data_IF_546045956863
#
_entry.id   IF_546045956863
#
_cell.length_a   1.000
_cell.length_b   1.000
_cell.length_c   1.000
_cell.angle_alpha   90.00
_cell.angle_beta   90.00
_cell.angle_gamma   90.00
#
_symmetry.space_group_name_H-M   'P 1'
#
loop_
_entity.id
_entity.type
_entity.pdbx_description
1 polymer ?
#
# COMPACT_ATOMS: atom_id res chain seq x y z
N UNK A 1 -37.86 18.64 -13.19
CA UNK A 1 -37.75 19.88 -12.98
C UNK A 1 -36.18 19.74 -13.14
N UNK A 2 -36.05 20.42 -14.56
CA UNK A 2 -34.55 20.13 -14.73
C UNK A 2 -34.33 21.74 -13.92
N UNK A 3 -33.09 21.91 -13.44
CA UNK A 3 -32.60 23.09 -13.02
C UNK A 3 -32.62 24.04 -14.12
N UNK A 4 -33.14 24.89 -14.38
CA UNK A 4 -32.44 26.13 -15.38
C UNK A 4 -30.91 26.35 -15.11
N UNK A 5 -30.28 25.47 -15.74
CA UNK A 5 -28.47 26.24 -15.72
C UNK A 5 -28.64 27.54 -16.76
N UNK A 6 -28.09 28.77 -15.66
CA UNK A 6 -28.30 30.12 -16.62
C UNK A 6 -26.29 29.79 -17.81
N UNK A 7 -26.37 30.41 -18.86
CA UNK A 7 -25.67 30.94 -19.19
C UNK A 7 -24.47 31.01 -19.30
N UNK A 8 -23.52 30.36 -19.54
CA UNK A 8 -22.18 30.87 -19.34
C UNK A 8 -21.76 32.07 -19.19
N UNK A 9 -22.04 32.91 -19.53
CA UNK A 9 -21.53 34.37 -19.36
C UNK A 9 -22.92 35.38 -18.33
N UNK A 10 -23.06 34.89 -18.11
CA UNK A 10 -24.42 35.29 -17.22
C UNK A 10 -24.15 35.74 -15.63
N UNK A 11 -23.68 36.81 -15.51
CA UNK A 11 -23.39 37.24 -14.46
C UNK A 11 -24.57 38.12 -13.44
N UNK A 12 -25.20 37.33 -13.62
CA UNK A 12 -26.53 37.98 -12.60
C UNK A 12 -26.40 38.05 -11.35
N UNK A 13 -26.72 39.23 -10.29
CA UNK A 13 -26.73 39.34 -8.84
C UNK A 13 -28.08 38.48 -8.88
N UNK A 14 -28.14 37.93 -7.74
CA UNK A 14 -29.17 37.77 -6.81
C UNK A 14 -30.08 38.53 -6.42
N UNK A 15 -31.26 38.45 -5.50
CA UNK A 15 -31.93 39.52 -4.65
C UNK A 15 -30.87 40.33 -3.47
N UNK A 16 -30.26 39.13 -3.41
CA UNK A 16 -29.41 39.59 -1.90
C UNK A 16 -27.95 40.01 -2.71
N UNK A 17 -27.73 40.37 -3.23
CA UNK A 17 -26.06 40.87 -3.94
C UNK A 17 -24.61 39.70 -4.12
N UNK A 18 -25.45 38.44 -4.32
CA UNK A 18 -24.46 37.53 -4.13
C UNK A 18 -24.71 37.56 -5.38
N UNK A 19 -23.32 36.81 -6.15
CA UNK A 19 -23.00 36.92 -7.73
C UNK A 19 -23.35 35.39 -7.55
N UNK A 20 -24.22 35.59 -8.54
CA UNK A 20 -24.65 33.65 -9.37
C UNK A 20 -23.53 33.16 -9.50
N UNK A 21 -23.07 31.56 -9.40
CA UNK A 21 -22.56 30.51 -9.70
C UNK A 21 -22.86 30.42 -11.55
N UNK A 22 -21.94 31.08 -12.32
CA UNK A 22 -21.93 30.58 -13.60
C UNK A 22 -21.27 29.44 -13.90
N UNK A 23 -21.68 28.73 -14.61
CA UNK A 23 -20.71 27.69 -15.45
C UNK A 23 -19.11 28.06 -15.62
N UNK A 24 -19.09 29.13 -16.06
CA UNK A 24 -17.49 29.49 -16.09
C UNK A 24 -16.18 29.68 -14.85
N UNK A 25 -17.83 30.06 -13.81
CA UNK A 25 -17.02 30.80 -12.43
C UNK A 25 -16.76 29.14 -11.74
N UNK A 26 -17.53 28.42 -11.89
CA UNK A 26 -17.11 26.88 -11.54
C UNK A 26 -15.77 26.17 -11.84
N UNK A 27 -15.71 26.25 -13.40
CA UNK A 27 -14.33 25.73 -13.73
C UNK A 27 -13.31 26.42 -13.74
N UNK A 28 -13.60 27.85 -13.21
CA UNK A 28 -12.38 28.48 -12.34
C UNK A 28 -12.22 28.39 -10.85
N UNK A 29 -13.29 27.81 -10.23
CA UNK A 29 -13.32 27.82 -9.00
C UNK A 29 -12.94 26.08 -8.17
N UNK A 30 -12.88 25.32 -9.61
CA UNK A 30 -13.21 23.68 -9.02
C UNK A 30 -11.95 23.46 -8.25
N UNK A 31 -10.71 23.87 -8.28
CA UNK A 31 -9.11 24.01 -7.50
C UNK A 31 -9.72 24.01 -6.03
N UNK A 32 -10.33 25.20 -6.06
CA UNK A 32 -11.11 25.71 -4.39
C UNK A 32 -12.46 25.00 -3.69
N UNK A 33 -12.78 24.35 -4.89
CA UNK A 33 -14.20 23.57 -4.40
C UNK A 33 -13.28 22.18 -3.81
N UNK A 34 -12.78 21.42 -5.00
CA UNK A 34 -11.94 20.15 -4.47
C UNK A 34 -11.55 20.62 -3.14
N UNK A 35 -10.87 21.64 -2.64
CA UNK A 35 -10.41 21.43 -1.46
C UNK A 35 -11.22 21.16 -0.54
N UNK A 36 -12.45 21.75 -0.54
CA UNK A 36 -13.11 22.03 0.24
C UNK A 36 -14.45 20.78 0.50
N UNK A 37 -14.42 19.59 -0.37
CA UNK A 37 -15.21 18.52 -0.48
C UNK A 37 -14.77 17.64 0.58
N UNK A 38 -13.60 18.04 0.85
CA UNK A 38 -13.13 16.37 1.52
C UNK A 38 -13.13 14.98 1.44
N UNK A 39 -12.64 15.09 0.02
CA UNK A 39 -13.26 14.12 -0.86
C UNK A 39 -11.87 13.59 -1.26
N UNK A 40 -11.60 12.32 -1.73
CA UNK A 40 -10.29 12.00 -2.75
C UNK A 40 -10.45 12.55 -3.60
N UNK A 41 -9.05 12.45 -4.14
CA UNK A 41 -8.53 13.10 -5.13
C UNK A 41 -9.18 12.43 -6.69
N UNK A 42 -9.34 11.14 -6.89
CA UNK A 42 -10.16 10.79 -7.89
C UNK A 42 -11.83 10.51 -7.41
N UNK A 43 -12.04 10.55 -6.69
CA UNK A 43 -13.41 11.08 -6.73
C UNK A 43 -14.00 12.12 -6.70
N UNK A 44 -12.80 13.25 -6.69
CA UNK A 44 -13.34 14.69 -6.57
C UNK A 44 -13.17 15.09 -7.93
N UNK A 45 -12.19 14.24 -8.64
CA UNK A 45 -11.72 14.20 -10.48
C UNK A 45 -12.77 14.24 -11.23
N UNK A 46 -13.93 13.06 -10.77
CA UNK A 46 -15.01 12.18 -10.98
C UNK A 46 -16.24 13.46 -11.22
N UNK A 47 -16.39 13.69 -9.74
CA UNK A 47 -17.70 14.93 -9.78
C UNK A 47 -17.17 16.32 -10.17
N UNK A 48 -16.12 16.74 -10.04
CA UNK A 48 -15.81 18.17 -11.07
C UNK A 48 -15.49 18.22 -12.20
N UNK A 49 -15.08 16.85 -13.20
CA UNK A 49 -14.73 16.88 -14.36
C UNK A 49 -13.18 17.49 -14.25
N UNK A 50 -12.27 17.08 -13.30
CA UNK A 50 -11.00 18.18 -12.72
C UNK A 50 -9.83 17.13 -12.93
N UNK A 51 -9.39 15.85 -13.71
CA UNK A 51 -8.81 15.03 -13.88
C UNK A 51 -7.50 15.43 -14.12
N UNK A 52 -7.05 16.78 -14.86
CA UNK A 52 -5.71 17.04 -14.32
C UNK A 52 -4.54 17.08 -13.18
N UNK A 53 -5.35 16.94 -11.82
CA UNK A 53 -4.95 17.31 -10.62
C UNK A 53 -4.89 15.78 -10.17
N UNK A 54 -5.08 14.45 -11.14
CA UNK A 54 -4.96 13.71 -10.06
C UNK A 54 -3.76 12.57 -11.37
N UNK A 55 -3.27 12.10 -10.44
CA UNK A 55 -1.78 11.32 -11.03
C UNK A 55 -2.26 10.22 -11.53
N UNK A 56 -1.91 10.25 -13.06
CA UNK A 56 -2.34 8.89 -14.20
C UNK A 56 -2.39 7.95 -13.60
N UNK A 57 -1.53 7.44 -12.49
CA UNK A 57 -1.81 6.02 -12.27
C UNK A 57 -2.98 6.00 -10.88
N UNK A 58 -3.39 7.05 -10.61
CA UNK A 58 -3.78 6.90 -9.38
C UNK A 58 -5.28 5.83 -10.06
N UNK A 59 -6.06 6.41 -10.77
CA UNK A 59 -7.19 6.05 -11.57
C UNK A 59 -6.86 4.86 -12.00
N UNK A 60 -5.94 4.15 -12.54
CA UNK A 60 -5.50 2.68 -12.42
C UNK A 60 -5.39 2.26 -11.20
N UNK A 61 -5.61 2.40 -9.66
CA UNK A 61 -5.50 1.99 -8.88
C UNK A 61 -6.56 2.01 -8.18
N UNK A 62 -7.74 3.29 -8.13
CA UNK A 62 -8.53 3.56 -7.54
C UNK A 62 -9.96 2.48 -8.53
N UNK A 63 -10.74 2.31 -7.42
CA UNK A 63 -12.27 2.46 -7.44
C UNK A 63 -13.19 3.22 -6.89
N UNK A 64 -14.32 3.45 -7.80
CA UNK A 64 -15.21 4.44 -7.40
C UNK A 64 -16.38 3.75 -7.34
N UNK A 65 -17.19 3.32 -6.64
CA UNK A 65 -18.71 3.18 -6.78
C UNK A 65 -20.02 4.16 -7.80
N UNK A 66 -20.61 4.09 -8.03
CA UNK A 66 -21.81 4.78 -7.97
C UNK A 66 -22.41 5.49 -7.01
N UNK A 67 -22.25 4.63 -5.49
CA UNK A 67 -22.74 5.20 -4.54
C UNK A 67 -21.49 6.32 -4.08
N UNK A 68 -20.65 6.47 -4.12
CA UNK A 68 -19.28 6.94 -3.91
C UNK A 68 -19.67 8.55 -4.58
N UNK A 69 -19.80 8.68 -5.68
CA UNK A 69 -19.91 9.26 -6.82
C UNK A 69 -20.69 9.97 -7.07
N UNK A 70 -22.09 9.45 -6.11
CA UNK A 70 -23.69 9.84 -5.57
C UNK A 70 -23.28 11.14 -4.51
N UNK A 71 -22.81 10.45 -3.56
CA UNK A 71 -22.31 11.29 -2.37
C UNK A 71 -21.70 12.40 -2.75
N UNK A 72 -20.89 12.48 -3.45
CA UNK A 72 -19.39 13.41 -4.20
C UNK A 72 -20.20 14.44 -4.98
N UNK A 73 -21.28 14.06 -5.72
CA UNK A 73 -22.26 15.19 -6.33
C UNK A 73 -23.49 15.67 -5.19
N UNK A 74 -23.22 14.98 -4.52
CA UNK A 74 -24.65 15.40 -3.40
C UNK A 74 -23.77 16.69 -2.40
N UNK A 75 -22.54 16.46 -2.03
CA UNK A 75 -21.56 17.29 -1.41
C UNK A 75 -21.51 18.70 -2.14
N UNK A 76 -21.16 18.19 -3.32
CA UNK A 76 -21.15 19.42 -4.88
C UNK A 76 -22.09 19.83 -5.04
N UNK A 77 -23.40 19.55 -4.88
CA UNK A 77 -24.64 19.99 -4.99
C UNK A 77 -24.81 21.15 -4.06
N UNK A 78 -24.46 20.64 -2.82
CA UNK A 78 -24.73 21.40 -1.30
C UNK A 78 -23.83 22.61 -1.35
N UNK A 79 -22.33 22.36 -1.32
CA UNK A 79 -21.55 23.78 -1.27
C UNK A 79 -21.84 24.14 -2.49
N UNK A 80 -22.69 24.26 -3.73
CA UNK A 80 -22.66 25.29 -4.80
C UNK A 80 -24.12 25.79 -4.13
N UNK A 81 -24.76 25.15 -4.10
CA UNK A 81 -26.45 25.43 -3.94
C UNK A 81 -26.95 25.30 -4.88
N UNK A 82 -26.79 24.25 -5.73
CA UNK A 82 -27.20 23.83 -7.37
C UNK A 82 -28.52 23.08 -6.84
N UNK A 83 -28.75 22.44 -6.07
CA UNK A 83 -30.02 21.40 -5.75
C UNK A 83 -29.61 20.16 -6.21
N UNK A 84 -30.48 19.10 -6.22
CA UNK A 84 -29.95 17.54 -6.28
C UNK A 84 -29.43 17.41 -7.62
N UNK A 85 -28.32 16.84 -7.67
CA UNK A 85 -27.41 16.85 -9.08
C UNK A 85 -27.32 15.17 -9.03
N UNK A 86 -28.47 14.47 -10.07
CA UNK A 86 -28.90 13.20 -10.09
C UNK A 86 -27.65 12.44 -11.11
N UNK A 87 -27.03 11.34 -10.60
CA UNK A 87 -27.10 10.01 -11.33
C UNK A 87 -27.73 9.79 -12.27
N UNK A 88 -27.63 9.65 -13.22
CA UNK A 88 -28.95 9.45 -14.62
C UNK A 88 -29.07 7.28 -14.10
N UNK A 89 -28.36 6.95 -13.48
CA UNK A 89 -28.17 5.62 -13.27
C UNK A 89 -27.82 4.60 -12.05
N UNK A 90 -28.90 3.73 -11.72
CA UNK A 90 -28.64 3.16 -10.25
C UNK A 90 -27.57 2.08 -10.63
N UNK A 91 -27.48 1.83 -11.81
CA UNK A 91 -27.09 0.27 -12.89
C UNK A 91 -25.48 0.64 -13.23
N UNK A 92 -24.95 2.20 -12.56
CA UNK A 92 -23.54 2.61 -13.66
C UNK A 92 -22.65 1.89 -13.29
N UNK A 93 -22.06 1.76 -13.90
CA UNK A 93 -20.42 0.78 -13.81
C UNK A 93 -19.54 1.23 -12.96
N UNK A 94 -18.88 0.69 -12.34
CA UNK A 94 -17.33 1.37 -11.68
C UNK A 94 -16.65 1.86 -12.31
N UNK A 95 -16.22 2.81 -11.88
CA UNK A 95 -15.44 3.91 -12.32
C UNK A 95 -13.88 3.23 -11.87
N UNK A 96 -12.94 3.66 -12.79
CA UNK A 96 -11.14 3.29 -12.42
C UNK A 96 -11.08 1.96 -12.49
N UNK A 97 -10.16 1.41 -11.73
CA UNK A 97 -9.57 0.02 -11.54
C UNK A 97 -10.86 -1.11 -11.86
N UNK A 98 -10.48 -1.85 -12.82
CA UNK A 98 -11.36 -3.22 -12.85
C UNK A 98 -11.16 -4.28 -11.96
N UNK A 99 -10.14 -4.36 -11.58
CA UNK A 99 -9.55 -5.27 -10.14
C UNK A 99 -9.04 -4.86 -9.07
N UNK A 100 -9.74 -4.50 -8.00
CA UNK A 100 -9.29 -4.95 -6.51
C UNK A 100 -9.63 -5.96 -5.56
N UNK A 101 -8.69 -6.45 -5.50
CA UNK A 101 -8.44 -7.69 -4.31
C UNK A 101 -9.41 -7.19 -3.13
N UNK A 102 -10.43 -8.33 -3.14
CA UNK A 102 -11.58 -8.05 -2.32
C UNK A 102 -10.65 -8.56 -0.18
N UNK A 103 -11.78 -7.77 0.72
CA UNK A 103 -10.73 -7.92 1.87
C UNK A 103 -10.77 -9.40 2.30
N UNK A 104 -11.57 -10.12 1.92
CA UNK A 104 -12.17 -11.23 1.94
C UNK A 104 -10.87 -12.34 1.44
N UNK A 105 -10.52 -12.11 0.62
CA UNK A 105 -9.28 -12.22 -0.12
C UNK A 105 -8.36 -12.31 0.38
N UNK A 106 -7.85 -10.72 0.81
CA UNK A 106 -6.60 -10.86 1.19
C UNK A 106 -6.82 -11.42 2.53
N UNK A 107 -7.66 -11.48 3.29
CA UNK A 107 -7.58 -11.98 4.18
C UNK A 107 -7.03 -13.97 4.49
N UNK A 108 -8.07 -14.16 3.19
CA UNK A 108 -8.02 -16.00 3.01
C UNK A 108 -6.33 -16.18 2.88
N UNK A 109 -5.66 -15.32 2.17
CA UNK A 109 -4.44 -14.96 1.63
C UNK A 109 -3.45 -15.49 2.74
N UNK A 110 -3.62 -14.30 3.41
CA UNK A 110 -3.12 -14.55 4.96
C UNK A 110 -3.30 -15.27 5.91
N UNK A 111 -4.81 -16.01 5.51
CA UNK A 111 -4.84 -17.55 6.73
C UNK A 111 -3.96 -18.30 6.11
N UNK A 112 -3.76 -18.70 4.96
CA UNK A 112 -3.21 -19.58 4.25
C UNK A 112 -1.87 -19.52 4.54
N UNK A 113 -0.97 -18.88 4.10
CA UNK A 113 0.34 -18.44 4.90
C UNK A 113 0.33 -18.48 6.03
N UNK A 114 -0.40 -18.22 6.73
CA UNK A 114 -0.09 -18.64 8.53
C UNK A 114 -0.09 -19.61 8.68
N UNK A 115 -0.99 -20.50 8.13
CA UNK A 115 -1.32 -21.86 8.39
C UNK A 115 -0.22 -23.04 7.18
N UNK A 116 0.68 -22.51 6.73
CA UNK A 116 1.64 -23.15 6.01
C UNK A 116 2.89 -23.06 6.83
N UNK A 117 2.77 -22.29 7.34
CA UNK A 117 4.18 -21.19 8.17
C UNK A 117 3.93 -22.58 9.73
N UNK A 118 3.27 -22.36 10.08
CA UNK A 118 2.60 -23.43 11.24
C UNK A 118 2.78 -25.26 10.83
N UNK A 119 2.16 -25.38 9.51
CA UNK A 119 2.33 -26.60 9.21
C UNK A 119 3.78 -27.34 8.95
N UNK A 120 4.34 -26.60 8.70
CA UNK A 120 6.20 -26.51 9.04
C UNK A 120 6.55 -26.56 9.84
N UNK A 121 6.13 -26.16 11.14
CA UNK A 121 7.04 -25.51 12.10
C UNK A 121 8.02 -27.16 12.46
N UNK A 122 9.44 -26.93 12.92
CA UNK A 122 10.24 -27.87 12.86
C UNK A 122 9.50 -28.98 14.27
N UNK A 123 9.72 -30.16 14.07
CA UNK A 123 9.15 -31.23 15.05
C UNK A 123 10.48 -30.94 16.54
N UNK A 124 10.34 -31.22 17.51
CA UNK A 124 11.31 -31.30 18.57
C UNK A 124 12.77 -32.19 18.01
N UNK A 125 12.58 -33.42 16.97
CA UNK A 125 13.78 -33.82 16.58
C UNK A 125 14.04 -33.59 15.47
N UNK A 126 14.25 -32.37 15.23
CA UNK A 126 14.07 -31.63 13.89
C UNK A 126 15.48 -31.73 13.07
N UNK A 127 15.58 -31.81 11.89
CA UNK A 127 16.71 -31.75 11.16
C UNK A 127 16.89 -30.25 9.95
N UNK A 128 17.53 -30.80 9.10
CA UNK A 128 18.06 -29.51 8.46
C UNK A 128 17.20 -29.28 7.53
N UNK A 129 16.84 -30.11 6.90
CA UNK A 129 15.29 -29.97 6.22
C UNK A 129 14.35 -29.72 6.64
N UNK A 130 14.11 -29.60 8.40
CA UNK A 130 12.84 -28.80 8.81
C UNK A 130 13.00 -27.38 8.64
N UNK A 131 14.17 -26.99 9.02
CA UNK A 131 14.52 -25.88 9.31
C UNK A 131 14.69 -25.09 7.58
N UNK A 132 14.95 -25.77 6.63
CA UNK A 132 14.99 -25.32 5.41
C UNK A 132 13.43 -25.15 5.34
N UNK A 133 12.55 -25.90 5.18
CA UNK A 133 11.27 -25.80 5.20
C UNK A 133 10.42 -24.54 5.74
N UNK A 134 10.90 -24.44 6.73
CA UNK A 134 10.25 -23.20 7.97
C UNK A 134 10.87 -22.46 7.49
N UNK A 135 12.03 -22.04 7.59
CA UNK A 135 12.38 -20.90 6.67
C UNK A 135 11.67 -20.44 5.36
N UNK A 136 11.60 -21.08 4.49
CA UNK A 136 11.30 -20.48 3.51
C UNK A 136 9.43 -20.66 3.25
N UNK A 137 8.79 -21.09 3.92
CA UNK A 137 7.23 -20.82 4.38
C UNK A 137 7.36 -19.25 5.09
N UNK A 138 8.23 -19.23 6.66
CA UNK A 138 8.04 -17.99 7.34
C UNK A 138 8.21 -17.11 6.16
N UNK A 139 9.02 -16.84 4.93
CA UNK A 139 9.62 -15.58 4.44
C UNK A 139 7.73 -15.53 3.66
N UNK A 140 7.00 -16.00 3.24
CA UNK A 140 5.98 -15.21 2.54
C UNK A 140 4.98 -14.86 3.31
N UNK A 141 4.68 -15.28 4.62
CA UNK A 141 4.62 -14.64 5.66
C UNK A 141 4.63 -12.72 5.09
N UNK A 142 5.78 -12.61 5.04
CA UNK A 142 6.59 -11.10 4.49
C UNK A 142 6.14 -10.53 3.44
N UNK A 143 5.49 -11.15 2.18
CA UNK A 143 5.15 -10.45 0.67
C UNK A 143 3.48 -10.28 0.92
N UNK A 144 3.03 -9.97 1.62
CA UNK A 144 1.53 -10.15 1.69
C UNK A 144 1.10 -8.56 1.30
N UNK A 145 1.84 -7.74 0.87
CA UNK A 145 1.53 -6.54 1.12
C UNK A 145 2.39 -5.27 0.29
N UNK A 146 3.22 -6.30 -0.40
CA UNK A 146 4.47 -5.48 -1.39
C UNK A 146 3.76 -5.65 -2.65
N UNK A 147 4.38 -5.13 -3.81
CA UNK A 147 4.56 -4.90 -4.90
C UNK A 147 5.45 -6.33 -5.51
N UNK A 148 4.22 -6.81 -6.13
CA UNK A 148 5.54 -8.02 -6.95
C UNK A 148 6.54 -8.04 -7.79
N UNK A 149 7.82 -8.69 -6.95
CA UNK A 149 8.90 -8.39 -7.33
C UNK A 149 10.09 -9.92 -7.09
N UNK A 150 11.02 -9.81 -7.87
CA UNK A 150 11.46 -11.07 -7.50
C UNK A 150 12.37 -10.57 -6.32
N UNK A 151 12.98 -9.66 -6.10
CA UNK A 151 13.56 -9.25 -5.12
C UNK A 151 13.11 -7.74 -4.02
N UNK A 152 12.71 -8.04 -2.91
CA UNK A 152 12.24 -6.99 -2.11
C UNK A 152 13.56 -6.28 -1.29
N UNK A 153 13.94 -5.14 -2.36
CA UNK A 153 15.16 -4.18 -1.47
C UNK A 153 14.81 -3.04 -0.73
N UNK A 154 15.24 -3.74 0.77
CA UNK A 154 14.87 -2.47 1.86
C UNK A 154 16.03 -1.83 2.47
N UNK A 155 16.48 -1.23 2.31
CA UNK A 155 17.68 -0.16 2.77
C UNK A 155 17.51 -0.11 4.30
N UNK A 156 18.33 -0.34 5.19
CA UNK A 156 18.05 -0.25 7.05
C UNK A 156 16.88 -0.79 7.63
N UNK A 157 16.47 -1.94 7.24
CA UNK A 157 15.52 -3.01 7.65
C UNK A 157 15.61 -3.05 8.99
N UNK A 158 16.81 -3.25 9.56
CA UNK A 158 17.11 -3.02 11.10
C UNK A 158 16.20 -1.99 11.50
N UNK A 159 16.55 -0.77 11.54
CA UNK A 159 16.27 0.15 11.90
C UNK A 159 14.63 0.84 11.70
N UNK A 160 14.31 0.11 10.76
CA UNK A 160 12.72 0.62 9.95
C UNK A 160 11.76 -0.32 11.19
N UNK A 161 12.25 -1.57 12.15
CA UNK A 161 11.43 -1.61 13.49
C UNK A 161 11.15 -0.68 14.23
N UNK A 162 12.90 0.01 14.48
CA UNK A 162 12.27 0.93 15.54
C UNK A 162 11.74 2.41 15.20
N UNK A 163 12.11 2.49 13.53
CA UNK A 163 11.51 3.73 13.14
C UNK A 163 10.15 4.24 12.53
N UNK A 164 9.67 3.05 12.41
CA UNK A 164 8.24 2.42 11.31
C UNK A 164 8.42 3.01 10.22
N UNK A 165 9.77 3.40 9.70
CA UNK A 165 10.10 4.27 8.20
C UNK A 165 11.10 3.10 7.61
N UNK A 166 10.48 2.07 6.43
CA UNK A 166 11.44 1.80 6.01
C UNK A 166 11.78 2.89 4.24
N UNK A 167 13.45 2.44 3.62
CA UNK A 167 13.59 2.81 2.82
C UNK A 167 13.80 2.04 1.33
N UNK A 168 12.49 1.78 0.80
CA UNK A 168 12.55 0.90 -0.59
C UNK A 168 13.30 1.23 -1.61
N UNK A 169 14.05 0.38 -2.39
CA UNK A 169 14.56 0.48 -3.76
C UNK A 169 13.22 -0.23 -4.65
N UNK A 170 12.54 0.46 -5.04
CA UNK A 170 11.57 0.08 -6.53
C UNK A 170 11.62 0.91 -7.57
N UNK A 171 11.79 1.92 -7.92
CA UNK A 171 11.86 2.70 -9.02
C UNK A 171 13.02 3.66 -8.90
N UNK A 172 13.27 3.28 -10.30
CA UNK A 172 14.80 4.28 -10.51
C UNK A 172 14.00 5.38 -11.21
N UNK A 173 14.18 6.59 -10.76
CA UNK A 173 14.00 8.07 -11.31
C UNK A 173 14.66 8.91 -12.10
N UNK A 174 14.88 9.60 -13.08
CA UNK A 174 15.58 10.70 -13.50
C UNK A 174 16.68 11.17 -12.52
N UNK A 175 15.62 11.31 -11.32
CA UNK A 175 16.29 12.52 -9.84
C UNK A 175 16.13 11.78 -8.41
N UNK A 176 16.11 10.31 -8.41
CA UNK A 176 15.90 9.82 -7.47
C UNK A 176 16.45 8.41 -7.94
N UNK A 177 17.91 7.88 -7.91
CA UNK A 177 18.67 6.65 -7.56
C UNK A 177 18.06 5.65 -6.48
N UNK A 178 17.52 6.48 -5.32
CA UNK A 178 17.60 5.93 -4.24
C UNK A 178 16.30 5.57 -3.99
N UNK A 179 16.72 4.85 -1.99
CA UNK A 179 15.10 4.29 -1.26
C UNK A 179 14.69 5.02 -1.33
N UNK A 180 12.91 5.32 -1.55
CA UNK A 180 12.34 6.01 -1.25
C UNK A 180 11.01 5.39 0.27
N UNK A 181 10.99 6.61 1.37
CA UNK A 181 10.72 6.06 2.58
C UNK A 181 9.34 5.94 2.36
N UNK A 182 8.90 4.16 2.73
CA UNK A 182 8.02 4.01 3.33
C UNK A 182 7.15 3.56 4.97
N UNK A 183 6.04 4.17 5.30
CA UNK A 183 5.84 3.86 6.78
C UNK A 183 5.40 2.35 6.21
N UNK A 184 5.75 2.06 7.80
CA UNK A 184 5.56 0.53 8.13
C UNK A 184 4.56 0.40 9.31
N UNK A 185 3.51 -0.30 9.39
CA UNK A 185 2.57 -0.42 10.61
C UNK A 185 2.93 -1.41 11.50
N UNK A 186 2.48 -1.50 12.76
CA UNK A 186 2.92 -2.40 14.01
C UNK A 186 2.92 -3.87 13.07
N UNK A 187 2.27 -3.76 12.62
CA UNK A 187 2.42 -5.59 11.86
C UNK A 187 3.51 -5.96 11.44
N UNK A 188 3.67 -4.95 10.28
CA UNK A 188 4.70 -5.13 9.60
C UNK A 188 6.09 -5.09 10.07
N UNK A 189 6.01 -4.14 11.30
CA UNK A 189 7.21 -3.88 12.64
C UNK A 189 7.70 -5.52 12.97
N UNK A 190 6.79 -5.38 13.21
CA UNK A 190 6.43 -6.75 14.69
C UNK A 190 7.03 -7.96 13.73
N UNK A 191 6.49 -8.48 12.15
CA UNK A 191 7.15 -9.23 10.87
C UNK A 191 8.29 -9.08 11.24
N UNK A 192 8.42 -7.85 10.74
CA UNK A 192 10.34 -7.27 10.46
C UNK A 192 11.00 -8.29 11.57
N UNK A 193 10.70 -7.67 13.26
CA UNK A 193 11.53 -7.91 14.31
C UNK A 193 11.50 -9.65 14.54
N UNK A 194 10.54 -10.36 13.94
CA UNK A 194 10.13 -11.51 14.18
C UNK A 194 10.92 -12.15 13.02
N UNK A 195 11.10 -11.61 11.54
CA UNK A 195 12.49 -12.07 10.59
C UNK A 195 13.83 -11.67 11.37
N UNK A 196 14.38 -10.91 11.70
CA UNK A 196 15.75 -10.75 12.57
C UNK A 196 16.06 -11.99 13.86
N UNK A 197 14.91 -11.95 14.68
CA UNK A 197 15.17 -13.13 15.29
C UNK A 197 15.04 -14.32 15.03
N UNK A 198 14.03 -14.39 13.65
CA UNK A 198 14.07 -16.12 13.25
C UNK A 198 15.68 -16.24 12.83
N UNK A 199 16.24 -15.69 11.42
CA UNK A 199 17.39 -15.68 11.60
C UNK A 199 18.57 -15.80 12.69
N UNK A 200 18.36 -15.14 13.70
CA UNK A 200 19.68 -15.97 14.74
C UNK A 200 19.20 -17.04 15.09
N UNK A 201 18.14 -17.38 15.38
CA UNK A 201 17.49 -18.95 15.68
C UNK A 201 18.24 -19.50 14.73
N UNK A 202 17.62 -19.13 12.90
CA UNK A 202 18.70 -20.25 11.66
C UNK A 202 19.93 -20.81 12.14
N UNK A 203 20.86 -19.80 12.99
CA UNK A 203 21.92 -19.74 12.95
C UNK A 203 22.44 -20.80 14.37
N UNK A 204 21.61 -20.38 15.31
CA UNK A 204 21.82 -21.60 16.56
C UNK A 204 21.27 -22.78 16.48
N UNK A 205 20.38 -22.83 15.12
CA UNK A 205 19.86 -24.64 14.98
C UNK A 205 20.98 -24.77 14.25
N UNK A 206 21.70 -24.44 12.97
CA UNK A 206 22.59 -24.91 12.53
C UNK A 206 24.13 -25.45 13.02
N UNK A 207 24.33 -24.38 14.30
CA UNK A 207 25.28 -24.85 15.21
C UNK A 207 25.05 -26.33 16.10
N UNK A 208 23.57 -25.95 16.41
CA UNK A 208 22.97 -27.06 17.42
C UNK A 208 23.16 -28.87 16.67
N UNK A 209 23.04 -28.62 14.85
CA UNK A 209 23.39 -29.48 14.17
C UNK A 209 24.84 -30.19 13.48
N UNK A 210 25.70 -29.10 13.82
CA UNK A 210 26.72 -29.54 13.10
C UNK A 210 27.10 -28.93 12.37
N UNK A 211 26.54 -28.29 11.39
CA UNK A 211 26.13 -27.81 10.07
C UNK A 211 27.15 -26.40 9.60
N UNK A 212 28.08 -26.36 8.96
CA UNK A 212 28.75 -25.23 8.47
C UNK A 212 28.20 -24.26 7.48
N UNK A 213 27.77 -24.46 6.81
CA UNK A 213 26.77 -23.35 5.93
C UNK A 213 27.13 -22.29 5.93
N UNK A 214 28.24 -22.24 5.16
CA UNK A 214 29.35 -20.78 5.09
C UNK A 214 28.24 -19.90 4.47
N UNK A 215 27.71 -20.10 3.22
CA UNK A 215 27.06 -18.76 2.36
C UNK A 215 26.24 -18.55 2.83
N UNK A 216 24.96 -19.37 3.94
CA UNK A 216 23.53 -18.83 4.40
C UNK A 216 24.20 -18.28 5.69
N UNK A 217 25.23 -18.47 6.59
CA UNK A 217 25.52 -17.45 7.99
C UNK A 217 26.40 -16.08 7.35
N UNK A 218 27.35 -16.01 6.26
CA UNK A 218 27.14 -14.96 5.89
C UNK A 218 26.26 -13.98 5.37
N UNK A 219 24.96 -14.52 4.75
CA UNK A 219 23.97 -14.21 3.63
C UNK A 219 23.39 -13.70 5.02
N UNK A 220 23.07 -14.60 6.75
CA UNK A 220 22.21 -14.01 7.28
C UNK A 220 23.11 -12.80 8.16
N UNK A 221 24.33 -12.38 8.18
CA UNK A 221 25.13 -11.57 8.97
C UNK A 221 25.10 -10.28 8.44
N UNK A 222 25.07 -10.32 6.82
CA UNK A 222 24.72 -9.10 5.98
C UNK A 222 23.83 -8.32 6.37
N UNK A 223 22.51 -8.79 6.33
CA UNK A 223 21.26 -8.82 6.34
C UNK A 223 21.08 -8.57 7.43
N UNK A 224 21.68 -8.90 8.61
CA UNK A 224 21.51 -8.27 10.05
C UNK A 224 22.32 -7.15 10.44
N UNK A 225 23.22 -6.90 9.79
CA UNK A 225 24.04 -5.80 9.59
C UNK A 225 23.27 -4.49 8.41
N UNK A 226 22.65 -4.55 8.03
CA UNK A 226 21.34 -3.62 7.19
C UNK A 226 22.66 -3.17 6.39
N UNK A 227 23.67 -4.23 5.68
CA UNK A 227 24.25 -3.93 4.62
C UNK A 227 23.76 -4.37 3.36
N UNK A 228 23.00 -5.76 3.22
CA UNK A 228 22.23 -5.88 2.05
C UNK A 228 20.74 -5.01 1.43
N UNK A 229 20.76 -4.91 0.44
CA UNK A 229 19.70 -3.88 0.09
C UNK A 229 18.62 -5.56 -0.19
N UNK A 230 18.86 -6.62 -0.29
CA UNK A 230 17.55 -7.34 -0.31
C UNK A 230 17.63 -8.43 0.95
N UNK A 231 16.89 -7.69 1.73
CA UNK A 231 16.61 -8.95 2.57
C UNK A 231 15.75 -9.80 3.16
N UNK A 232 15.08 -10.37 2.02
CA UNK A 232 14.17 -11.78 2.06
C UNK A 232 14.93 -12.37 1.05
N UNK A 233 15.31 -13.74 1.97
CA UNK A 233 15.91 -14.92 0.85
C UNK A 233 14.68 -16.31 1.05
N UNK A 234 15.22 -17.12 0.12
CA UNK A 234 15.03 -18.31 0.17
C UNK A 234 16.10 -19.62 0.12
N UNK A 235 16.16 -19.92 0.88
CA UNK A 235 17.04 -21.82 0.44
C UNK A 235 16.73 -22.53 -0.73
N UNK A 236 17.79 -22.78 -1.44
CA UNK A 236 17.65 -23.86 -2.64
C UNK A 236 17.72 -25.20 -2.33
N UNK A 237 17.12 -26.26 -2.94
CA UNK A 237 18.04 -27.65 -2.54
C UNK A 237 19.21 -27.75 -2.66
N UNK A 238 19.89 -26.60 -2.96
CA UNK A 238 21.67 -26.79 -3.06
C UNK A 238 21.76 -26.25 -1.86
N UNK A 239 21.23 -25.95 -0.49
CA UNK A 239 21.08 -25.23 0.85
C UNK A 239 21.87 -24.00 0.50
N UNK A 240 22.08 -22.81 -0.77
CA UNK A 240 21.90 -21.66 -0.90
C UNK A 240 21.02 -21.11 -0.92
N UNK A 241 21.40 -19.50 -0.38
CA UNK A 241 20.65 -17.98 -0.32
C UNK A 241 20.03 -17.91 -1.93
N UNK A 242 19.20 -17.86 -1.78
CA UNK A 242 18.49 -17.15 -2.96
C UNK A 242 17.37 -15.88 -2.71
N UNK A 243 17.89 -14.91 -3.15
CA UNK A 243 17.18 -13.44 -2.94
C UNK A 243 15.36 -13.84 -3.73
N UNK A 244 14.63 -13.46 -2.48
CA UNK A 244 12.93 -14.02 -2.83
C UNK A 244 12.71 -12.41 -2.36
N UNK A 245 10.81 -12.04 -3.60
CA UNK A 245 10.44 -10.83 -3.41
C UNK A 245 8.79 -11.69 -3.17
N UNK A 246 7.90 -10.36 -2.93
CA UNK A 246 6.25 -10.70 -3.04
C UNK A 246 6.05 -12.01 -4.33
N UNK A 247 6.64 -11.99 -5.00
CA UNK A 247 6.57 -12.80 -6.37
C UNK A 247 6.81 -14.36 -5.67
N UNK A 248 7.39 -14.74 -5.67
CA UNK A 248 8.11 -15.91 -5.11
C UNK A 248 6.80 -16.48 -3.92
N UNK A 249 6.76 -15.15 -2.72
CA UNK A 249 5.55 -15.48 -1.81
C UNK A 249 3.83 -16.17 -2.69
N UNK A 250 3.41 -15.35 -3.50
CA UNK A 250 2.15 -15.40 -4.25
C UNK A 250 2.30 -16.91 -5.12
N UNK A 251 3.57 -16.55 -5.94
CA UNK A 251 4.03 -18.26 -7.18
C UNK A 251 3.31 -19.92 -6.09
N UNK A 252 3.47 -19.82 -4.69
CA UNK A 252 3.46 -20.92 -4.02
C UNK A 252 1.44 -21.26 -3.79
N UNK A 253 0.78 -20.20 -3.78
CA UNK A 253 -0.61 -20.57 -3.54
C UNK A 253 -1.55 -20.99 -4.57
N UNK A 254 -2.44 -21.83 -3.78
CA UNK A 254 -3.38 -22.34 -4.91
C UNK A 254 -3.66 -21.03 -5.87
N UNK A 255 -4.41 -21.41 -7.07
CA UNK A 255 -4.95 -20.60 -8.02
C UNK A 255 -6.07 -20.09 -7.59
N UNK A 256 -7.17 -20.31 -6.73
CA UNK A 256 -8.02 -19.42 -6.50
C UNK A 256 -7.79 -18.08 -5.63
N UNK A 257 -6.34 -18.39 -4.68
CA UNK A 257 -5.61 -17.37 -3.98
C UNK A 257 -4.71 -16.22 -4.69
N UNK A 258 -4.52 -16.93 -5.64
CA UNK A 258 -3.44 -15.71 -6.62
C UNK A 258 -4.12 -14.20 -7.16
N UNK A 259 -3.12 -13.35 -6.82
CA UNK A 259 -3.80 -12.48 -7.07
C UNK A 259 -2.82 -11.38 -7.62
N UNK A 260 -3.04 -10.83 -8.83
CA UNK A 260 -2.17 -9.81 -9.24
C UNK A 260 -1.36 -9.26 -8.59
N UNK A 261 0.26 -9.45 -9.45
CA UNK A 261 1.06 -9.10 -8.97
C UNK A 261 1.49 -7.25 -8.26
N UNK A 262 0.27 -6.69 -8.15
CA UNK A 262 -0.08 -5.23 -7.96
C UNK A 262 -1.20 -4.65 -7.14
N UNK A 263 -1.97 -6.13 -6.91
CA UNK A 263 -2.78 -6.09 -5.61
C UNK A 263 -2.64 -5.12 -4.52
N UNK A 264 -1.28 -5.58 -4.32
CA UNK A 264 -1.35 -4.47 -2.77
C UNK A 264 -1.63 -2.82 -2.79
N UNK A 265 -1.15 -2.74 -4.16
CA UNK A 265 -1.64 -1.07 -4.80
C UNK A 265 -2.86 -0.54 -4.73
N UNK A 266 -3.98 -1.24 -5.62
CA UNK A 266 -5.18 -1.26 -5.30
C UNK A 266 -5.90 -1.50 -4.25
N UNK A 267 -5.62 -2.36 -3.55
CA UNK A 267 -6.08 -2.94 -1.99
C UNK A 267 -5.75 -1.18 -1.39
N UNK A 268 -4.48 -1.06 -1.14
CA UNK A 268 -4.07 -0.07 -0.34
C UNK A 268 -4.81 1.69 -0.86
N UNK A 269 -4.62 2.00 -1.74
CA UNK A 269 -5.18 3.01 -2.77
C UNK A 269 -6.61 3.17 -2.21
N UNK A 270 -7.56 1.77 -2.48
CA UNK A 270 -8.88 1.78 -2.23
C UNK A 270 -9.31 2.26 -0.55
N UNK A 271 -8.15 1.43 0.38
CA UNK A 271 -8.65 2.14 1.79
C UNK A 271 -7.51 2.80 2.46
N UNK A 272 -6.96 3.61 1.44
CA UNK A 272 -6.75 4.58 1.83
C UNK A 272 -7.77 6.33 1.49
N UNK A 273 -7.94 6.14 0.19
CA UNK A 273 -9.69 6.54 -0.21
C UNK A 273 -10.43 6.45 0.25
N UNK A 274 -11.05 5.39 1.15
CA UNK A 274 -11.84 4.91 2.17
C UNK A 274 -11.67 6.08 3.48
N UNK A 275 -10.50 5.78 4.21
CA UNK A 275 -9.95 6.78 5.22
C UNK A 275 -9.80 7.76 5.59
N UNK A 276 -10.14 8.87 4.10
CA UNK A 276 -9.31 9.80 4.09
C UNK A 276 -8.34 10.35 4.17
N UNK A 277 -7.36 9.72 3.87
CA UNK A 277 -6.03 9.73 3.75
C UNK A 277 -5.48 10.99 2.77
N UNK A 278 -4.90 11.86 3.13
CA UNK A 278 -4.13 13.02 2.34
C UNK A 278 -3.45 12.52 1.37
N UNK A 279 -4.17 12.63 0.16
CA UNK A 279 -3.38 12.11 -1.30
C UNK A 279 -1.95 12.21 -1.31
N UNK A 280 -1.79 13.52 -0.81
CA UNK A 280 0.26 13.76 -0.86
C UNK A 280 1.01 12.40 -0.04
N UNK A 281 -0.06 12.30 0.99
CA UNK A 281 1.06 10.56 2.18
C UNK A 281 0.37 9.64 1.42
N UNK A 282 -0.70 9.18 0.32
CA UNK A 282 -1.21 7.94 -0.17
C UNK A 282 -0.07 7.86 -1.78
N UNK A 283 0.01 9.17 -2.04
CA UNK A 283 0.97 9.16 -3.50
C UNK A 283 2.26 8.48 -2.75
N UNK A 284 3.31 9.28 -1.87
CA UNK A 284 4.22 9.56 -1.07
C UNK A 284 4.58 7.87 -0.24
N UNK A 285 3.59 7.45 -0.23
CA UNK A 285 3.45 6.16 0.47
C UNK A 285 3.56 4.93 -1.29
N UNK A 286 2.77 5.13 -1.85
CA UNK A 286 2.66 4.15 -2.88
C UNK A 286 3.80 4.80 -3.90
N UNK A 287 5.04 5.38 -3.89
CA UNK A 287 5.57 6.06 -3.98
C UNK A 287 5.87 6.78 -5.85
N UNK A 288 4.53 7.03 -5.95
CA UNK A 288 3.57 7.50 -7.10
C UNK A 288 4.66 8.94 -7.81
N UNK A 289 5.24 8.96 -8.86
CA UNK A 289 6.13 10.00 -9.20
C UNK A 289 4.80 11.14 -10.24
N UNK A 290 4.29 12.20 -9.30
CA UNK A 290 3.53 12.85 -9.59
C UNK A 290 4.37 14.35 -10.37
N UNK A 291 4.01 14.92 -11.19
CA UNK A 291 4.81 15.92 -12.33
C UNK A 291 5.58 17.23 -11.41
N UNK A 292 5.35 17.37 -10.27
CA UNK A 292 5.61 18.51 -9.48
C UNK A 292 5.73 17.60 -7.92
N UNK A 293 6.18 16.36 -7.70
CA UNK A 293 6.39 15.85 -6.02
C UNK A 293 7.34 15.23 -6.74
N UNK A 294 8.72 15.76 -6.22
CA UNK A 294 9.93 15.32 -5.66
C UNK A 294 8.96 15.28 -3.90
N UNK A 295 8.56 14.41 -3.57
CA UNK A 295 7.91 14.52 -2.36
C UNK A 295 9.01 14.27 -0.82
N UNK A 296 10.51 14.20 -1.32
CA UNK A 296 11.56 13.90 -0.45
C UNK A 296 12.51 14.29 -0.94
N UNK A 297 12.33 16.11 -1.54
CA UNK A 297 13.23 17.28 -1.93
C UNK A 297 13.02 18.00 -0.31
N UNK A 298 14.55 18.52 0.01
CA UNK A 298 15.12 19.20 1.37
C UNK A 298 13.50 20.55 1.50
N UNK A 299 12.98 20.78 0.53
CA UNK A 299 11.73 21.94 0.49
C UNK A 299 10.15 21.29 0.76
N UNK A 300 10.21 19.89 0.02
CA UNK A 300 9.21 19.17 0.84
C UNK A 300 8.35 19.23 1.84
N UNK A 301 6.95 19.98 2.01
CA UNK A 301 6.16 20.16 3.46
C UNK A 301 6.02 18.47 3.67
N UNK A 302 6.32 17.69 3.26
CA UNK A 302 6.48 16.29 3.80
C UNK A 302 7.11 16.02 4.64
N UNK A 303 7.09 15.28 5.91
CA UNK A 303 7.72 14.69 6.90
C UNK A 303 7.58 13.47 7.09
N UNK A 304 8.36 12.63 7.13
CA UNK A 304 8.72 10.91 7.37
C UNK A 304 7.98 10.76 8.60
N UNK A 305 8.20 11.42 9.49
CA UNK A 305 7.03 11.20 10.93
C UNK A 305 5.36 11.66 10.59
N UNK A 306 4.88 12.89 9.64
CA UNK A 306 3.85 12.75 9.47
C UNK A 306 3.04 11.45 8.19
N UNK A 307 4.00 10.78 7.38
CA UNK A 307 4.03 9.63 6.31
C UNK A 307 3.55 8.29 7.69
N UNK A 308 4.74 8.43 8.44
CA UNK A 308 4.55 6.89 9.69
C UNK A 308 3.29 7.26 9.65
N UNK A 309 2.50 8.71 10.84
CA UNK A 309 1.79 8.82 11.85
C UNK A 309 0.50 8.72 11.51
N UNK A 310 0.34 8.66 9.80
CA UNK A 310 -1.13 8.77 9.21
C UNK A 310 -0.90 7.63 8.97
N UNK A 311 -0.53 6.94 7.50
CA UNK A 311 -0.44 6.08 7.01
C UNK A 311 -0.14 4.90 7.87
N UNK A 312 0.72 4.23 8.97
CA UNK A 312 0.70 3.22 9.61
C UNK A 312 -0.70 3.30 10.74
N UNK A 313 -1.59 3.80 11.04
CA UNK A 313 -2.65 3.53 11.36
C UNK A 313 -3.67 3.12 10.95
N UNK A 314 -3.72 3.88 9.64
CA UNK A 314 -4.29 3.39 8.85
C UNK A 314 -4.11 1.85 8.28
N UNK A 315 -2.90 1.52 8.14
CA UNK A 315 -2.31 0.12 7.87
C UNK A 315 -2.99 -0.71 9.14
N UNK A 316 -2.75 -0.08 9.85
CA UNK A 316 -2.49 -1.02 10.89
C UNK A 316 -4.15 -1.57 11.68
N UNK A 317 -5.00 -0.61 11.61
CA UNK A 317 -6.51 -1.05 11.96
C UNK A 317 -6.95 -1.80 10.52
N UNK A 318 -6.92 -1.27 9.26
CA UNK A 318 -7.09 -2.22 8.14
C UNK A 318 -6.63 -3.65 8.66
N UNK A 319 -5.49 -3.80 8.74
CA UNK A 319 -5.26 -5.49 9.19
C UNK A 319 -5.34 -5.85 10.26
N UNK A 320 -5.28 -5.47 11.25
CA UNK A 320 -6.31 -5.65 12.32
C UNK A 320 -7.66 -6.26 12.56
N UNK A 321 -8.91 -5.14 11.15
CA UNK A 321 -10.09 -5.62 11.07
C UNK A 321 -10.26 -7.02 10.01
N UNK A 322 -9.21 -7.10 9.48
CA UNK A 322 -8.70 -8.20 8.63
C UNK A 322 -8.49 -10.07 9.42
N UNK A 323 -8.23 -9.31 10.66
CA UNK A 323 -7.39 -10.66 11.08
C UNK A 323 -6.08 -10.69 10.92
N UNK A 324 -5.31 -9.94 10.64
CA UNK A 324 -3.80 -9.85 10.16
C UNK A 324 -3.18 -9.76 11.42
N UNK A 325 -2.11 -10.32 11.57
CA UNK A 325 -1.26 -10.27 12.68
C UNK A 325 0.06 -11.06 12.08
N UNK A 326 1.24 -10.35 13.12
CA UNK A 326 2.84 -10.71 12.29
C UNK A 326 2.24 -12.54 13.20
N UNK A 327 3.30 -13.09 12.80
CA UNK A 327 3.57 -14.55 13.11
C UNK A 327 5.24 -14.89 13.69
N UNK A 328 5.34 -15.43 14.44
CA UNK A 328 6.36 -15.92 14.92
C UNK A 328 7.23 -16.83 14.55
N UNK A 329 8.57 -16.58 14.10
CA UNK A 329 9.42 -17.29 13.29
C UNK A 329 10.09 -18.66 14.15
N UNK A 330 11.20 -19.01 14.23
CA UNK A 330 11.96 -19.68 14.98
C UNK A 330 11.83 -19.21 16.42
N UNK A 331 12.01 -19.57 17.65
CA UNK A 331 12.03 -19.16 18.57
C UNK A 331 12.66 -20.49 19.40
N UNK A 332 13.08 -19.53 21.27
CA UNK A 332 14.13 -20.85 21.86
C UNK A 332 13.00 -21.93 22.13
#
# INVERSE_FOLDING_TARGET
DTAEVPPEHDICRDADYVLKLSIARFFNSRSSVSRRLHLSGPVTALALGEFARVSHSRLYYHTTTPHQLDDALARVATLLGWGAIRSSEPEAPLIGAEVVPESRAIAAIARELAARVEATRPPRHYRWRHIRAFHNAFLLSLGLLGRNRESTVVVGAPWSVELGLAGVHDKKTPNSKGATPTAACKQVRDQLAHWFTHLEFVVERLDRLGLSCRTLRHRISVVQEGTNPSIVFTINDDDQPEPCGSAGAYGHLDESLRVKGDAARHFWEQFFSEEAVPDELADAQSRRNVRWSDYWHQTSPLSGTRLRRVISLVQERVLDQLGIRAIKGLTK
#
